data_IF_141822946315
#
_entry.id   IF_141822946315
#
_cell.length_a   1.000
_cell.length_b   1.000
_cell.length_c   1.000
_cell.angle_alpha   90.00
_cell.angle_beta   90.00
_cell.angle_gamma   90.00
#
_symmetry.space_group_name_H-M   'P 1'
#
loop_
_entity.id
_entity.type
_entity.pdbx_description
1 polymer ?
#
# COMPACT_ATOMS: atom_id res chain seq x y z
N UNK A 1 9.50 -9.08 22.72
CA UNK A 1 10.13 -9.78 21.74
C UNK A 1 9.41 -9.46 20.44
N UNK A 2 7.98 -9.68 20.02
CA UNK A 2 7.48 -9.87 18.73
C UNK A 2 7.96 -7.80 18.21
N UNK A 3 8.87 -7.17 18.55
CA UNK A 3 8.80 -5.99 17.77
C UNK A 3 10.52 -6.07 17.00
N UNK A 4 11.32 -6.39 18.15
CA UNK A 4 12.45 -7.27 17.21
C UNK A 4 12.63 -7.87 16.38
N UNK A 5 11.59 -8.78 16.42
CA UNK A 5 11.61 -9.88 14.85
C UNK A 5 10.95 -9.00 13.92
N UNK A 6 10.08 -8.61 14.26
CA UNK A 6 9.62 -7.49 13.01
C UNK A 6 10.64 -6.23 12.11
N UNK A 7 11.74 -6.08 13.36
CA UNK A 7 12.80 -5.20 13.00
C UNK A 7 13.73 -5.80 12.31
N UNK A 8 14.08 -6.96 12.74
CA UNK A 8 14.76 -8.14 11.94
C UNK A 8 14.06 -8.54 10.65
N UNK A 9 12.91 -9.24 10.84
CA UNK A 9 12.54 -9.09 9.04
C UNK A 9 12.38 -8.09 8.29
N UNK A 10 12.53 -6.52 9.17
CA UNK A 10 12.38 -5.75 7.96
C UNK A 10 14.11 -5.16 7.46
N UNK A 11 14.91 -5.60 8.26
CA UNK A 11 16.19 -5.70 7.89
C UNK A 11 16.93 -6.57 6.66
N UNK A 12 16.46 -7.36 6.64
CA UNK A 12 16.18 -8.96 6.07
C UNK A 12 15.78 -8.37 4.65
N UNK A 13 14.12 -7.88 4.66
CA UNK A 13 13.71 -7.32 3.21
C UNK A 13 14.68 -6.42 2.97
N UNK A 14 14.88 -5.31 3.48
CA UNK A 14 15.60 -4.59 3.04
C UNK A 14 17.17 -4.43 1.85
N UNK A 15 17.85 -5.65 2.83
CA UNK A 15 18.87 -6.21 2.52
C UNK A 15 19.01 -7.04 0.86
N UNK A 16 17.62 -7.79 1.67
CA UNK A 16 18.03 -8.85 0.15
C UNK A 16 17.14 -8.54 -1.11
N UNK A 17 15.69 -7.64 -0.95
CA UNK A 17 14.85 -6.90 -2.18
C UNK A 17 15.51 -5.59 -2.54
N UNK A 18 16.16 -4.73 -1.70
CA UNK A 18 16.00 -3.23 -1.89
C UNK A 18 17.61 -2.81 -1.78
N UNK A 19 18.96 -3.78 -1.48
CA UNK A 19 20.50 -3.39 -1.67
C UNK A 19 20.48 -3.18 -3.11
N UNK A 20 21.71 -2.26 -3.69
CA UNK A 20 21.83 -1.90 -4.94
C UNK A 20 22.36 -3.38 -5.75
N UNK A 21 22.72 -4.41 -5.11
CA UNK A 21 22.98 -5.76 -5.42
C UNK A 21 21.47 -6.72 -5.80
N UNK A 22 21.33 -6.47 -4.69
CA UNK A 22 19.70 -7.49 -5.36
C UNK A 22 19.07 -6.99 -6.27
N UNK A 23 19.07 -5.63 -6.05
CA UNK A 23 17.26 -4.84 -6.97
C UNK A 23 18.64 -5.44 -8.47
N UNK A 24 19.75 -5.24 -9.13
CA UNK A 24 20.10 -5.69 -9.71
C UNK A 24 19.94 -7.04 -10.17
N UNK A 25 19.76 -7.81 -9.04
CA UNK A 25 20.14 -9.32 -9.38
C UNK A 25 18.57 -9.75 -9.52
N UNK A 26 17.58 -8.93 -9.12
CA UNK A 26 16.02 -9.84 -9.29
C UNK A 26 15.16 -8.44 -10.01
N UNK A 27 15.23 -7.21 -10.29
CA UNK A 27 14.46 -6.80 -10.84
C UNK A 27 13.72 -7.00 -12.29
N UNK A 28 14.07 -7.84 -13.14
CA UNK A 28 14.17 -8.30 -14.13
C UNK A 28 13.90 -9.87 -14.22
N UNK A 29 13.75 -10.39 -12.93
CA UNK A 29 13.72 -11.93 -12.94
C UNK A 29 12.84 -12.15 -11.79
N UNK A 30 11.39 -12.35 -12.17
CA UNK A 30 10.37 -12.89 -11.10
C UNK A 30 10.57 -14.17 -10.80
N UNK A 31 11.08 -15.21 -11.07
CA UNK A 31 11.63 -16.52 -10.51
C UNK A 31 12.26 -16.66 -9.49
N UNK A 32 13.44 -15.84 -9.67
CA UNK A 32 14.23 -15.22 -8.51
C UNK A 32 13.83 -14.71 -7.34
N UNK A 33 13.10 -13.11 -8.11
CA UNK A 33 12.20 -12.85 -7.11
C UNK A 33 11.14 -13.76 -6.41
N UNK A 34 10.16 -14.39 -6.56
CA UNK A 34 9.28 -15.39 -6.24
C UNK A 34 10.15 -16.24 -4.54
N UNK A 35 10.93 -16.85 -5.80
CA UNK A 35 11.70 -17.67 -4.85
C UNK A 35 12.70 -17.13 -3.74
N UNK A 36 13.14 -16.14 -4.02
CA UNK A 36 13.39 -14.86 -2.37
C UNK A 36 12.53 -14.49 -1.89
N UNK A 37 11.30 -14.20 -2.31
CA UNK A 37 10.13 -13.44 -0.82
C UNK A 37 9.15 -14.45 -0.54
N UNK A 38 9.10 -15.79 -0.90
CA UNK A 38 8.32 -16.86 -0.46
C UNK A 38 8.83 -16.93 1.37
N UNK A 39 10.09 -17.27 1.60
CA UNK A 39 10.48 -17.46 3.09
C UNK A 39 10.42 -16.55 3.64
N UNK A 40 10.47 -14.96 3.03
CA UNK A 40 10.17 -14.04 3.91
C UNK A 40 8.62 -13.40 3.99
N UNK A 41 7.98 -14.05 3.64
CA UNK A 41 6.32 -13.77 3.31
C UNK A 41 5.71 -15.24 4.78
N UNK A 42 6.33 -16.00 4.48
CA UNK A 42 5.77 -17.05 5.59
C UNK A 42 6.25 -16.51 6.90
N UNK A 43 7.75 -16.38 7.29
CA UNK A 43 7.76 -15.56 8.42
C UNK A 43 7.06 -14.50 9.07
N UNK A 44 6.81 -13.40 7.81
CA UNK A 44 5.59 -12.52 8.18
C UNK A 44 4.81 -13.04 8.56
N UNK A 45 3.92 -13.95 7.82
CA UNK A 45 2.50 -14.29 8.27
C UNK A 45 2.54 -15.13 9.41
N UNK A 46 4.04 -16.14 9.56
CA UNK A 46 3.55 -16.62 11.35
C UNK A 46 4.02 -15.79 12.07
N UNK A 47 4.66 -15.06 12.10
CA UNK A 47 4.59 -13.71 13.36
C UNK A 47 3.20 -12.58 13.61
N UNK A 48 2.44 -12.50 12.09
CA UNK A 48 0.94 -12.02 12.46
C UNK A 48 0.00 -12.50 12.37
N UNK A 49 0.34 -14.20 12.69
CA UNK A 49 -0.73 -15.27 13.00
C UNK A 49 -1.21 -15.06 14.85
N UNK A 50 -2.45 -14.87 15.30
CA UNK A 50 -2.70 -14.74 16.47
C UNK A 50 -2.30 -16.06 16.90
N UNK A 51 -0.98 -16.27 18.04
CA UNK A 51 -1.02 -17.00 18.73
C UNK A 51 -1.95 -17.46 19.93
N UNK A 52 -2.73 -18.55 19.03
CA UNK A 52 -3.74 -19.36 20.18
C UNK A 52 -4.98 -18.50 21.36
N UNK A 53 -5.92 -18.35 20.47
CA UNK A 53 -7.21 -17.98 22.00
C UNK A 53 -6.81 -18.37 23.00
N UNK A 54 -6.79 -17.19 23.77
CA UNK A 54 -6.82 -17.95 25.29
C UNK A 54 -8.68 -18.60 25.73
N UNK A 55 -8.73 -19.54 26.70
CA UNK A 55 -9.77 -19.89 27.26
C UNK A 55 -10.84 -18.66 27.44
N UNK A 56 -12.06 -19.03 27.19
CA UNK A 56 -12.49 -17.64 27.72
C UNK A 56 -13.01 -17.47 28.92
N UNK A 57 -12.27 -16.89 29.62
CA UNK A 57 -12.68 -16.86 31.21
C UNK A 57 -12.88 -14.82 31.39
N UNK A 58 -13.77 -15.08 31.63
CA UNK A 58 -15.02 -13.59 31.93
C UNK A 58 -14.11 -12.13 32.32
N UNK A 59 -13.84 -11.12 32.04
CA UNK A 59 -14.09 -10.31 32.50
C UNK A 59 -14.42 -9.20 31.66
N UNK A 60 -15.57 -8.46 31.99
CA UNK A 60 -16.29 -7.37 31.71
C UNK A 60 -15.99 -5.92 31.78
N UNK A 61 -15.54 -5.10 30.76
CA UNK A 61 -15.42 -3.76 30.81
C UNK A 61 -13.85 -3.23 29.69
N UNK A 62 -14.35 -2.41 28.44
CA UNK A 62 -13.78 -1.99 28.08
C UNK A 62 -12.45 -2.89 27.53
N UNK A 63 -12.60 -4.33 26.73
CA UNK A 63 -12.15 -5.21 25.51
C UNK A 63 -12.66 -5.36 24.72
N UNK A 64 -11.49 -4.70 23.41
CA UNK A 64 -11.66 -4.87 22.19
C UNK A 64 -10.47 -4.18 21.01
N UNK A 65 -10.15 -3.07 21.40
CA UNK A 65 -9.21 -2.55 20.67
C UNK A 65 -7.90 -2.42 21.03
N UNK A 66 -6.75 -2.73 20.15
CA UNK A 66 -5.28 -2.50 19.87
C UNK A 66 -5.20 -1.66 20.63
N UNK A 67 -4.24 -1.62 21.83
CA UNK A 67 -3.37 -0.30 22.43
C UNK A 67 -2.19 0.11 21.32
N UNK A 68 -1.83 1.16 21.80
CA UNK A 68 -0.85 2.55 20.57
C UNK A 68 0.35 1.38 19.96
N UNK A 69 0.91 0.76 21.12
CA UNK A 69 1.77 0.01 20.47
C UNK A 69 1.57 -1.00 19.54
N UNK A 70 0.44 -2.47 19.64
CA UNK A 70 0.24 -2.87 18.86
C UNK A 70 -0.29 -2.43 17.35
N UNK A 71 -0.82 -1.21 17.14
CA UNK A 71 -1.22 -0.27 15.95
C UNK A 71 -0.18 0.00 15.69
N UNK A 72 0.96 0.31 15.83
CA UNK A 72 2.79 0.70 15.65
C UNK A 72 3.11 -0.47 15.13
N UNK A 73 2.94 -1.67 15.71
CA UNK A 73 3.42 -3.13 15.06
C UNK A 73 2.31 -3.23 13.65
N UNK A 74 1.61 -3.75 13.75
CA UNK A 74 0.22 -3.67 12.32
C UNK A 74 0.57 -2.83 11.33
N UNK A 75 0.67 -1.85 11.84
CA UNK A 75 1.32 -0.89 11.04
C UNK A 75 3.01 -1.04 9.92
N UNK A 76 3.79 -1.72 10.89
CA UNK A 76 5.15 -2.21 10.63
C UNK A 76 4.87 -3.47 9.85
N UNK A 77 3.75 -4.43 10.09
CA UNK A 77 3.29 -5.57 9.07
C UNK A 77 3.27 -5.52 8.02
N UNK A 78 2.32 -4.34 7.75
CA UNK A 78 1.76 -3.67 6.47
C UNK A 78 2.45 -3.09 5.49
N UNK A 79 3.70 -2.27 6.27
CA UNK A 79 4.79 -2.08 5.52
C UNK A 79 5.58 -3.10 4.86
N UNK A 80 6.26 -3.98 6.37
CA UNK A 80 7.05 -4.88 5.43
C UNK A 80 5.98 -5.57 4.13
N UNK A 81 5.31 -6.25 4.38
CA UNK A 81 4.44 -7.28 3.46
C UNK A 81 3.84 -5.94 1.96
N UNK A 82 3.89 -4.57 2.01
CA UNK A 82 3.81 -3.89 0.97
C UNK A 82 5.28 -4.01 0.37
N UNK A 83 6.35 -4.10 1.22
CA UNK A 83 7.94 -4.30 0.40
C UNK A 83 7.92 -5.01 0.04
N UNK A 84 7.41 -6.25 0.10
CA UNK A 84 7.54 -7.23 -0.15
C UNK A 84 6.64 -7.51 -1.77
N UNK A 85 5.59 -7.19 -1.30
CA UNK A 85 4.63 -7.27 -2.45
C UNK A 85 5.19 -6.51 -3.76
N UNK A 86 5.38 -4.98 -3.72
CA UNK A 86 6.45 -4.35 -4.19
C UNK A 86 7.77 -4.90 -5.09
N UNK A 87 8.58 -5.52 -4.64
CA UNK A 87 9.47 -6.52 -4.93
C UNK A 87 9.23 -7.46 -5.94
N UNK A 88 7.99 -8.12 -5.87
CA UNK A 88 7.49 -9.03 -6.67
C UNK A 88 7.04 -8.67 -7.97
N UNK A 89 6.26 -7.44 -7.59
CA UNK A 89 6.19 -6.95 -8.93
C UNK A 89 6.48 -6.33 -10.04
N UNK A 90 7.78 -5.44 -9.32
CA UNK A 90 9.00 -4.85 -10.07
C UNK A 90 9.80 -5.72 -11.13
N UNK A 91 9.57 -6.93 -10.99
CA UNK A 91 10.11 -7.91 -12.44
C UNK A 91 8.93 -7.17 -14.10
N UNK A 92 7.70 -7.05 -13.38
CA UNK A 92 6.91 -7.53 -14.17
C UNK A 92 6.61 -5.85 -14.55
N UNK A 93 7.16 -4.54 -14.09
CA UNK A 93 7.04 -3.28 -15.00
C UNK A 93 7.68 -3.23 -16.13
N UNK A 94 8.68 -3.83 -16.75
CA UNK A 94 9.45 -3.55 -17.72
C UNK A 94 9.24 -4.72 -18.89
N UNK A 95 8.48 -5.53 -19.05
CA UNK A 95 8.31 -6.70 -19.62
C UNK A 95 9.06 -6.18 -21.22
N UNK A 96 9.72 -7.40 -21.25
CA UNK A 96 10.18 -8.14 -22.66
C UNK A 96 9.31 -8.40 -23.64
N UNK A 97 8.78 -7.96 -24.94
CA UNK A 97 8.42 -8.94 -25.85
C UNK A 97 7.93 -10.57 -26.08
N UNK A 98 8.87 -11.31 -25.78
CA UNK A 98 9.15 -12.25 -25.32
C UNK A 98 9.10 -13.20 -24.65
N UNK A 99 8.63 -11.78 -23.14
CA UNK A 99 7.78 -12.55 -22.07
C UNK A 99 6.40 -12.45 -21.79
N UNK A 100 5.91 -11.63 -22.55
CA UNK A 100 4.40 -11.28 -22.73
C UNK A 100 3.33 -12.85 -23.41
N UNK A 101 4.46 -13.57 -24.10
CA UNK A 101 3.57 -14.43 -24.80
C UNK A 101 3.79 -16.00 -24.27
N UNK A 102 4.59 -15.44 -23.19
CA UNK A 102 4.48 -17.13 -22.28
C UNK A 102 3.42 -17.17 -21.42
N UNK A 103 2.70 -17.94 -21.16
CA UNK A 103 1.30 -18.30 -20.59
C UNK A 103 2.07 -18.38 -18.97
N UNK A 104 3.30 -18.62 -18.40
CA UNK A 104 3.82 -18.93 -17.18
C UNK A 104 4.29 -17.85 -16.70
N UNK A 105 4.52 -16.07 -17.81
CA UNK A 105 4.98 -15.26 -17.32
C UNK A 105 3.45 -14.55 -16.90
N UNK A 106 2.38 -14.77 -17.55
CA UNK A 106 1.28 -13.99 -17.42
C UNK A 106 0.49 -14.25 -16.57
N UNK A 107 0.74 -15.71 -16.00
CA UNK A 107 0.49 -16.35 -14.79
C UNK A 107 1.06 -15.58 -13.36
N UNK A 108 2.14 -15.80 -13.59
CA UNK A 108 2.96 -15.55 -12.44
C UNK A 108 3.00 -14.08 -12.12
N UNK A 109 2.69 -13.13 -13.22
CA UNK A 109 2.48 -11.87 -13.23
C UNK A 109 0.73 -11.22 -12.47
N UNK A 110 -0.06 -12.37 -12.95
CA UNK A 110 -1.85 -12.29 -12.24
C UNK A 110 -1.55 -12.52 -11.06
N UNK A 111 -1.17 -13.13 -10.32
CA UNK A 111 -0.78 -14.24 -9.14
C UNK A 111 -0.08 -13.02 -8.35
N UNK A 112 1.13 -12.06 -8.68
CA UNK A 112 1.51 -11.12 -8.51
C UNK A 112 1.00 -10.02 -8.01
N UNK A 113 -0.61 -9.98 -8.73
CA UNK A 113 -1.39 -8.45 -8.96
C UNK A 113 -2.47 -9.27 -8.20
N UNK A 114 -3.11 -10.02 -7.57
CA UNK A 114 -3.97 -10.77 -6.69
C UNK A 114 -3.01 -10.05 -5.41
N UNK A 115 -1.81 -10.90 -5.29
CA UNK A 115 -1.41 -10.94 -3.65
C UNK A 115 -1.26 -9.50 -2.96
N UNK A 116 -0.45 -7.94 -4.22
CA UNK A 116 -0.64 -7.06 -4.23
C UNK A 116 -1.79 -6.59 -3.60
N UNK A 117 -3.25 -7.04 -4.49
CA UNK A 117 -4.04 -6.13 -4.34
C UNK A 117 -4.60 -6.83 -2.47
N UNK A 118 -4.30 -8.19 -2.43
CA UNK A 118 -4.73 -8.39 -0.93
C UNK A 118 -4.10 -7.78 0.21
N UNK A 119 -2.63 -7.40 -0.05
CA UNK A 119 -1.83 -6.50 0.80
C UNK A 119 -2.23 -5.02 1.16
N UNK A 120 -2.39 -4.61 0.17
CA UNK A 120 -2.85 -2.76 -0.12
C UNK A 120 -4.21 -2.77 0.31
N UNK A 121 -5.00 -3.54 0.22
CA UNK A 121 -6.67 -3.81 0.51
C UNK A 121 -6.41 -3.24 2.10
N UNK A 122 -5.71 -4.57 2.60
CA UNK A 122 -5.65 -5.06 3.96
C UNK A 122 -4.97 -3.52 4.74
N UNK A 123 -4.61 -3.05 4.45
CA UNK A 123 -3.40 -1.44 4.93
C UNK A 123 -4.07 -0.20 4.07
N UNK A 124 -5.07 -0.03 3.51
CA UNK A 124 -5.93 1.01 3.03
C UNK A 124 -7.35 0.59 4.20
N UNK A 125 -7.81 -0.61 4.36
CA UNK A 125 -8.65 -0.55 5.93
C UNK A 125 -8.21 -0.71 6.96
N UNK A 126 -6.47 -0.21 7.12
CA UNK A 126 -5.72 -0.46 8.73
C UNK A 126 -5.82 1.38 8.76
N UNK A 127 -5.91 2.17 7.42
CA UNK A 127 -5.87 3.51 7.31
C UNK A 127 -7.45 4.03 7.37
N UNK A 128 -8.12 3.27 6.89
CA UNK A 128 -9.86 3.37 7.37
C UNK A 128 -10.32 3.01 8.58
N UNK A 129 -9.56 2.49 9.32
CA UNK A 129 -9.76 2.09 10.87
C UNK A 129 -8.93 3.16 11.57
N UNK A 130 -7.70 3.49 11.14
CA UNK A 130 -7.64 4.43 12.32
C UNK A 130 -8.50 5.69 12.74
N UNK A 131 -8.38 5.94 14.04
CA UNK A 131 -9.16 6.96 14.95
C UNK A 131 -8.05 7.94 15.54
N UNK A 132 -8.90 9.15 16.24
CA UNK A 132 -8.73 9.77 16.65
C UNK A 132 -7.50 9.25 18.03
N UNK A 133 -8.02 8.21 18.84
CA UNK A 133 -7.29 7.88 20.07
C UNK A 133 -6.45 6.99 19.60
N UNK A 134 -5.75 6.50 18.29
CA UNK A 134 -4.66 6.00 18.23
C UNK A 134 -3.48 7.02 17.67
N UNK A 135 -3.95 8.34 18.24
CA UNK A 135 -2.63 9.78 18.81
C UNK A 135 -1.92 9.04 19.92
N UNK A 136 -2.63 8.54 20.93
CA UNK A 136 -1.99 7.63 21.98
C UNK A 136 -0.78 6.61 21.79
N UNK A 137 -0.97 6.03 20.43
CA UNK A 137 0.15 5.30 19.89
C UNK A 137 1.15 6.48 19.16
N UNK A 138 2.44 6.52 20.13
CA UNK A 138 3.80 6.94 19.89
C UNK A 138 4.37 6.47 18.37
N UNK A 139 3.67 7.15 16.99
CA UNK A 139 4.12 6.68 15.88
C UNK A 139 5.44 7.22 15.55
N UNK A 140 6.15 6.20 15.34
CA UNK A 140 7.79 6.41 15.12
C UNK A 140 7.95 7.64 13.96
N UNK A 141 9.62 7.64 13.71
CA UNK A 141 9.49 8.83 12.56
C UNK A 141 9.03 8.10 10.90
N UNK A 142 9.52 6.74 11.07
CA UNK A 142 9.48 6.04 9.80
C UNK A 142 8.00 5.34 9.58
N UNK A 143 6.96 6.02 10.41
CA UNK A 143 5.55 5.55 10.31
C UNK A 143 5.07 6.19 8.63
N UNK A 144 5.58 7.51 8.90
CA UNK A 144 5.26 8.60 7.76
C UNK A 144 5.78 7.76 6.14
N UNK A 145 6.57 7.11 6.20
CA UNK A 145 7.34 6.62 4.98
C UNK A 145 6.50 5.54 5.03
N UNK A 146 5.84 4.88 6.01
CA UNK A 146 5.18 3.30 5.55
C UNK A 146 3.59 3.94 5.03
N UNK A 147 2.89 5.34 5.58
CA UNK A 147 1.93 5.23 4.87
C UNK A 147 2.16 5.82 3.66
N UNK A 148 2.73 6.77 3.22
CA UNK A 148 3.16 7.23 2.08
C UNK A 148 3.45 6.13 1.13
N UNK A 149 4.30 5.02 1.67
CA UNK A 149 4.38 4.02 0.41
C UNK A 149 3.06 3.35 0.01
N UNK A 150 1.98 3.27 1.48
CA UNK A 150 0.57 2.52 0.83
C UNK A 150 -0.09 3.08 -0.61
N UNK A 151 -0.01 4.91 -0.66
CA UNK A 151 -0.63 5.42 -1.27
C UNK A 151 0.12 5.28 -2.61
N UNK A 152 1.19 5.38 -2.73
CA UNK A 152 1.94 4.87 -3.81
C UNK A 152 2.17 3.72 -4.47
N UNK A 153 1.99 2.46 -3.53
CA UNK A 153 1.47 1.17 -4.01
C UNK A 153 0.35 1.50 -4.60
N UNK A 154 -1.09 1.65 -4.04
CA UNK A 154 -2.67 2.38 -4.61
C UNK A 154 -2.52 2.89 -6.32
N UNK A 155 -1.49 4.05 -5.99
CA UNK A 155 -1.17 4.87 -7.65
C UNK A 155 -0.52 3.62 -8.66
N UNK A 156 0.09 3.15 -7.91
CA UNK A 156 1.32 1.90 -9.02
C UNK A 156 0.27 1.08 -9.69
N UNK A 157 -0.90 0.64 -8.62
CA UNK A 157 -1.74 -0.84 -8.94
C UNK A 157 -2.50 0.10 -10.22
N UNK A 158 -3.12 1.48 -9.80
CA UNK A 158 -3.98 2.15 -11.24
C UNK A 158 -3.01 2.79 -12.24
N UNK A 159 -1.55 3.16 -12.20
CA UNK A 159 -1.08 3.73 -13.26
C UNK A 159 -0.98 2.40 -14.04
N UNK A 160 -0.73 0.75 -13.81
CA UNK A 160 -0.53 -0.17 -14.29
C UNK A 160 -1.75 -0.97 -14.66
N UNK A 161 -2.78 -0.82 -14.45
CA UNK A 161 -4.11 -1.16 -14.80
C UNK A 161 -3.99 -1.73 -16.05
N UNK A 162 -4.49 -3.07 -16.21
CA UNK A 162 -4.81 -3.45 -17.63
C UNK A 162 -5.68 -3.45 -18.29
N UNK A 163 -7.06 -2.78 -17.28
CA UNK A 163 -8.40 -2.41 -18.06
C UNK A 163 -8.97 -1.50 -17.36
N UNK A 164 -10.42 -0.87 -17.44
CA UNK A 164 -10.63 0.17 -17.08
C UNK A 164 -11.07 -0.33 -15.41
N UNK A 165 -11.92 -1.58 -15.50
CA UNK A 165 -12.62 -2.10 -13.84
C UNK A 165 -11.51 -2.04 -13.41
N UNK A 166 -10.21 -2.47 -13.14
CA UNK A 166 -9.27 -2.32 -12.70
C UNK A 166 -8.70 -0.94 -12.40
N UNK A 167 -8.42 -0.37 -13.55
CA UNK A 167 -8.62 1.16 -13.36
C UNK A 167 -9.40 2.05 -12.21
N UNK A 168 -10.78 2.18 -12.21
CA UNK A 168 -11.42 2.42 -11.74
C UNK A 168 -11.45 1.98 -10.47
N UNK A 169 -11.52 0.71 -10.14
CA UNK A 169 -11.28 0.02 -8.80
C UNK A 169 -9.84 0.60 -8.04
N UNK A 170 -8.97 0.79 -8.53
CA UNK A 170 -7.74 0.99 -7.66
C UNK A 170 -7.72 2.95 -7.48
N UNK A 171 -8.27 3.73 -9.02
CA UNK A 171 -8.09 5.22 -8.61
C UNK A 171 -9.95 5.03 -7.38
N UNK A 172 -10.69 4.75 -6.73
CA UNK A 172 -11.98 4.45 -6.02
C UNK A 172 -11.05 4.60 -4.88
N UNK A 173 -10.15 3.29 -4.99
CA UNK A 173 -9.38 3.22 -3.30
C UNK A 173 -8.68 4.38 -2.85
N UNK A 174 -7.74 4.58 -4.21
CA UNK A 174 -7.03 5.99 -3.77
C UNK A 174 -7.52 7.09 -3.25
N UNK A 175 -8.92 7.55 -4.13
CA UNK A 175 -9.37 8.62 -3.60
C UNK A 175 -9.71 8.59 -2.29
N UNK A 176 -10.53 6.93 -1.91
CA UNK A 176 -10.78 6.46 -0.41
C UNK A 176 -9.72 7.02 0.57
N UNK A 177 -8.56 6.41 0.06
CA UNK A 177 -7.47 6.63 1.10
C UNK A 177 -7.31 7.52 1.39
N UNK A 178 -6.98 8.76 0.39
CA UNK A 178 -6.21 9.89 0.37
C UNK A 178 -7.52 11.20 1.41
N UNK A 179 -8.77 10.86 1.00
CA UNK A 179 -10.26 11.16 2.04
C UNK A 179 -9.96 10.99 3.05
N UNK A 180 -9.49 9.43 3.57
CA UNK A 180 -9.71 8.90 5.04
C UNK A 180 -8.31 9.52 5.63
N UNK A 181 -7.00 9.64 5.33
CA UNK A 181 -5.85 11.04 5.53
C UNK A 181 -5.98 11.76 5.92
N UNK A 182 -7.08 12.76 4.98
CA UNK A 182 -7.11 14.35 5.14
C UNK A 182 -8.18 14.54 6.24
N UNK A 183 -8.78 13.91 6.29
CA UNK A 183 -9.97 13.37 7.88
C UNK A 183 -9.02 13.43 9.08
N UNK A 184 -7.92 12.93 8.92
CA UNK A 184 -7.25 12.54 10.09
C UNK A 184 -5.98 13.23 10.48
N UNK A 185 -5.27 13.90 9.67
CA UNK A 185 -4.07 14.49 9.22
C UNK A 185 -4.29 15.43 10.45
N UNK A 186 -5.12 16.00 11.03
CA UNK A 186 -4.79 17.26 11.93
C UNK A 186 -4.44 16.64 13.33
N UNK A 187 -4.54 15.43 13.64
CA UNK A 187 -4.76 14.69 14.68
C UNK A 187 -3.38 13.57 14.56
N UNK A 188 -3.33 12.84 13.62
CA UNK A 188 -2.16 12.03 13.61
C UNK A 188 -1.35 12.56 12.16
N UNK A 189 -0.30 13.62 12.82
CA UNK A 189 0.82 14.13 11.61
C UNK A 189 1.51 13.07 11.09
N UNK A 190 2.44 11.92 11.60
CA UNK A 190 2.31 10.47 10.15
C UNK A 190 1.63 10.69 9.26
N UNK A 191 0.49 10.76 8.81
CA UNK A 191 -0.43 11.18 7.40
C UNK A 191 0.10 12.15 6.65
N UNK A 192 0.92 13.22 7.19
CA UNK A 192 1.03 14.23 6.16
C UNK A 192 2.01 14.20 5.35
N UNK A 193 3.40 12.89 5.30
CA UNK A 193 4.00 13.01 4.55
C UNK A 193 3.85 12.18 2.98
N UNK A 194 2.60 10.94 3.82
CA UNK A 194 1.81 10.64 2.50
C UNK A 194 0.66 11.40 1.74
N UNK A 195 0.14 12.12 2.61
CA UNK A 195 -0.97 13.48 1.79
C UNK A 195 -0.08 14.49 0.77
N UNK A 196 1.24 15.23 1.47
CA UNK A 196 1.54 15.62 0.75
C UNK A 196 2.29 15.55 -0.85
N UNK A 197 2.97 13.92 -0.63
CA UNK A 197 3.11 13.27 -1.80
C UNK A 197 2.09 12.73 -2.63
N UNK A 198 0.86 12.35 -2.33
CA UNK A 198 0.22 12.10 -3.35
C UNK A 198 -0.91 13.68 -3.58
N UNK A 199 -1.29 14.14 -3.18
CA UNK A 199 -1.87 15.75 -3.13
C UNK A 199 -0.68 16.83 -4.27
N UNK A 200 0.47 16.81 -4.20
CA UNK A 200 1.45 16.95 -5.14
C UNK A 200 1.25 16.58 -6.63
N UNK A 201 0.52 15.37 -6.52
CA UNK A 201 0.39 14.86 -7.88
C UNK A 201 -1.00 15.29 -8.73
N UNK A 202 -1.84 15.10 -7.49
CA UNK A 202 -3.30 15.60 -8.13
C UNK A 202 -3.09 17.28 -8.53
N UNK A 203 -2.52 17.89 -7.35
CA UNK A 203 -2.25 19.61 -7.73
C UNK A 203 -1.52 19.71 -9.14
N UNK A 204 -0.59 19.39 -9.44
CA UNK A 204 -0.03 19.26 -10.46
C UNK A 204 -0.88 19.01 -12.25
N UNK A 205 -1.76 17.68 -11.72
CA UNK A 205 -2.47 16.96 -12.76
C UNK A 205 -1.89 15.87 -13.11
N UNK A 206 -2.68 14.49 -12.70
CA UNK A 206 -2.03 13.42 -12.79
C UNK A 206 -1.42 12.94 -14.28
N UNK A 207 -1.53 13.40 -15.31
CA UNK A 207 -1.55 13.58 -16.35
C UNK A 207 0.07 13.97 -16.85
N UNK A 208 0.32 15.21 -15.84
CA UNK A 208 1.17 15.73 -15.78
C UNK A 208 2.85 15.12 -15.32
N UNK A 209 2.32 14.24 -14.52
CA UNK A 209 3.41 13.26 -13.86
C UNK A 209 3.42 12.12 -14.05
N UNK A 210 2.47 11.33 -14.60
CA UNK A 210 2.15 10.24 -15.17
C UNK A 210 1.87 10.05 -16.34
N UNK A 211 3.08 9.19 -17.37
CA UNK A 211 2.62 8.57 -18.78
C UNK A 211 1.21 7.31 -18.73
N UNK A 212 0.04 7.50 -18.65
CA UNK A 212 -0.56 6.99 -18.57
C UNK A 212 -1.65 6.70 -19.90
N UNK A 213 -2.25 5.14 -20.11
CA UNK A 213 -2.64 4.44 -20.73
C UNK A 213 -4.43 5.49 -20.71
N UNK A 214 -5.04 5.05 -22.22
CA UNK A 214 -6.90 6.30 -22.11
C UNK A 214 -7.54 5.56 -21.03
N UNK A 215 -7.68 4.30 -21.14
CA UNK A 215 -8.89 4.04 -19.41
C UNK A 215 -8.22 3.92 -18.33
N UNK A 216 -6.92 4.58 -18.15
CA UNK A 216 -6.64 4.84 -16.74
C UNK A 216 -6.84 6.65 -16.23
N UNK A 217 -6.51 7.11 -18.23
CA UNK A 217 -6.82 8.45 -17.38
C UNK A 217 -8.11 8.84 -17.75
N UNK A 218 -9.05 8.07 -18.54
CA UNK A 218 -10.57 8.01 -18.04
C UNK A 218 -11.08 7.84 -17.01
N UNK A 219 -10.70 7.12 -15.64
CA UNK A 219 -11.24 6.42 -14.58
C UNK A 219 -10.13 7.63 -13.61
N UNK A 220 -9.17 8.01 -13.82
CA UNK A 220 -8.94 9.37 -13.18
C UNK A 220 -9.78 10.79 -13.26
N UNK A 221 -10.76 10.98 -14.65
CA UNK A 221 -11.22 11.65 -14.64
C UNK A 221 -12.51 11.70 -14.24
N UNK A 222 -13.39 10.59 -14.35
CA UNK A 222 -14.25 10.22 -13.70
C UNK A 222 -14.52 10.14 -12.50
N UNK A 223 -13.33 9.70 -11.60
CA UNK A 223 -13.43 9.95 -10.00
C UNK A 223 -13.21 11.27 -9.68
N UNK A 224 -12.90 12.18 -10.27
CA UNK A 224 -12.52 13.72 -10.07
C UNK A 224 -14.18 15.00 -10.03
N UNK A 225 -15.25 13.42 -10.96
CA UNK A 225 -16.59 14.36 -10.60
C UNK A 225 -17.10 14.32 -9.47
N UNK A 226 -16.36 13.03 -8.79
CA UNK A 226 -17.13 13.30 -7.31
C UNK A 226 -16.71 13.84 -6.07
N UNK A 227 -16.04 14.69 -6.26
CA UNK A 227 -15.30 15.76 -5.55
C UNK A 227 -15.56 16.96 -5.64
N UNK A 228 -16.28 17.90 -6.68
CA UNK A 228 -15.86 19.13 -6.71
C UNK A 228 -17.49 19.67 -6.05
N UNK A 229 -16.92 20.60 -5.32
CA UNK A 229 -18.28 21.43 -4.91
C UNK A 229 -19.04 21.85 -5.62
N UNK A 230 -20.17 22.13 -5.22
CA UNK A 230 -21.04 23.29 -6.31
C UNK A 230 -20.52 24.23 -6.39
N UNK A 231 -19.43 24.92 -6.99
CA UNK A 231 -18.93 26.11 -7.19
C UNK A 231 -19.78 27.20 -7.83
N UNK A 232 -20.04 28.14 -6.48
CA UNK A 232 -21.28 28.92 -6.87
C UNK A 232 -20.59 30.13 -8.21
N UNK A 233 -21.26 29.43 -9.92
CA UNK A 233 -20.61 30.51 -11.07
C UNK A 233 -21.44 31.78 -10.77
N UNK A 234 -20.69 33.03 -10.29
CA UNK A 234 -21.11 34.39 -10.09
C UNK A 234 -20.62 34.74 -11.40
N UNK A 235 -21.01 35.63 -11.73
CA UNK A 235 -20.93 36.05 -13.82
C UNK A 235 -19.59 37.29 -13.33
N UNK A 236 -18.61 37.33 -13.89
CA UNK A 236 -17.81 38.43 -14.21
C UNK A 236 -18.33 39.79 -14.93
N UNK A 237 -18.28 40.54 -14.13
CA UNK A 237 -18.09 42.07 -14.25
C UNK A 237 -16.82 42.59 -14.30
#
# INVERSE_FOLDING_TARGET
MKRAELDALLDRVLTQLYSPRAINTISTDYEKTIALTGPLLEDLFSWHRPVSAPPAEFTPSNQGRPTGLERTLEMNYHYIHLSICRAILRPFLQPTVEKLTKTEYIMAREQARIQAETCISAAAEFIHELRPEDLEALWPAWSATAFSSICFQILHMAASSVDEIEADKWVTCLHRVRRDMRLKAEILPCLHLGLLRIDSIFWKGVENVLHLEDHVRQAFASGSSVGRPLGITGPAK
#
